data_IF_932206943186
#
_entry.id   IF_932206943186
#
_cell.length_a   1.000
_cell.length_b   1.000
_cell.length_c   1.000
_cell.angle_alpha   90.00
_cell.angle_beta   90.00
_cell.angle_gamma   90.00
#
_symmetry.space_group_name_H-M   'P 1'
#
loop_
_entity.id
_entity.type
_entity.pdbx_description
1 polymer ?
#
# COMPACT_ATOMS: atom_id res chain seq x y z
N UNK A 1 -15.85 -33.46 44.48
CA UNK A 1 -14.95 -33.42 43.37
C UNK A 1 -15.33 -32.77 41.95
N UNK A 2 -15.77 -31.50 41.98
CA UNK A 2 -16.87 -30.94 40.91
C UNK A 2 -16.73 -30.09 40.64
N UNK A 3 -15.26 -29.09 41.27
CA UNK A 3 -14.61 -27.70 41.14
C UNK A 3 -13.65 -27.12 39.85
N UNK A 4 -12.96 -28.07 39.98
CA UNK A 4 -11.37 -28.54 38.77
C UNK A 4 -11.82 -28.93 37.60
N UNK A 5 -13.23 -28.75 37.30
CA UNK A 5 -13.00 -29.26 35.78
C UNK A 5 -13.91 -27.70 35.25
N UNK A 6 -14.57 -26.87 35.94
CA UNK A 6 -15.17 -25.53 35.71
C UNK A 6 -14.00 -24.50 34.89
N UNK A 7 -12.66 -24.45 35.74
CA UNK A 7 -11.86 -23.75 35.59
C UNK A 7 -10.75 -24.00 34.39
N UNK A 8 -10.97 -25.04 33.58
CA UNK A 8 -10.23 -25.42 32.28
C UNK A 8 -11.22 -25.07 31.12
N UNK A 9 -12.19 -25.40 31.04
CA UNK A 9 -13.19 -25.01 30.19
C UNK A 9 -13.43 -23.45 30.07
N UNK A 10 -12.78 -22.75 31.02
CA UNK A 10 -13.31 -21.39 31.14
C UNK A 10 -12.01 -20.63 30.49
N UNK A 11 -10.43 -21.01 30.67
CA UNK A 11 -9.13 -20.75 30.25
C UNK A 11 -9.21 -20.81 28.70
N UNK A 12 -9.79 -22.40 28.37
CA UNK A 12 -9.76 -23.02 26.73
C UNK A 12 -10.50 -22.07 26.43
N UNK A 13 -12.16 -21.32 27.19
CA UNK A 13 -12.70 -20.36 26.15
C UNK A 13 -12.01 -18.64 26.13
N UNK A 14 -11.10 -18.29 26.64
CA UNK A 14 -10.67 -17.26 26.87
C UNK A 14 -9.07 -17.25 25.46
N UNK A 15 -8.82 -18.34 25.38
CA UNK A 15 -8.04 -19.45 24.01
C UNK A 15 -8.69 -18.88 22.87
N UNK A 16 -9.86 -18.90 22.79
CA UNK A 16 -10.98 -19.21 21.79
C UNK A 16 -11.17 -17.71 21.44
N UNK A 17 -11.27 -16.86 22.38
CA UNK A 17 -11.88 -15.52 22.03
C UNK A 17 -10.83 -14.35 21.72
N UNK A 18 -9.45 -14.72 22.23
CA UNK A 18 -8.35 -14.04 21.73
C UNK A 18 -8.68 -14.70 20.25
N UNK A 19 -8.59 -13.66 18.76
CA UNK A 19 -7.99 -14.35 17.61
C UNK A 19 -6.61 -14.45 18.34
N UNK A 20 -5.92 -15.86 18.21
CA UNK A 20 -4.67 -16.25 17.51
C UNK A 20 -4.57 -15.31 16.33
N UNK A 21 -4.31 -14.07 16.67
CA UNK A 21 -3.17 -13.28 15.97
C UNK A 21 -2.16 -14.13 15.67
N UNK A 22 -2.05 -15.31 15.04
CA UNK A 22 -0.91 -15.33 14.45
C UNK A 22 0.31 -14.24 13.62
N UNK A 23 0.43 -13.37 14.81
CA UNK A 23 1.88 -12.41 14.18
C UNK A 23 2.22 -13.43 12.88
N UNK A 24 1.47 -12.90 11.95
CA UNK A 24 2.28 -13.32 10.22
C UNK A 24 3.70 -12.73 11.61
N UNK A 25 4.95 -12.77 11.52
CA UNK A 25 6.32 -12.56 11.81
C UNK A 25 6.53 -11.43 10.48
N UNK A 26 5.84 -10.54 10.12
CA UNK A 26 5.64 -9.71 9.14
C UNK A 26 7.31 -9.26 8.88
N UNK A 27 7.95 -9.62 7.84
CA UNK A 27 9.21 -9.50 8.08
C UNK A 27 9.56 -8.09 7.30
N UNK A 28 9.31 -6.75 7.69
CA UNK A 28 9.72 -5.56 8.17
C UNK A 28 11.11 -5.47 7.22
N UNK A 29 10.60 -5.29 6.07
CA UNK A 29 11.69 -4.69 5.21
C UNK A 29 12.44 -2.87 5.36
N UNK A 30 13.60 -3.01 4.88
CA UNK A 30 14.23 -1.65 5.34
C UNK A 30 15.31 -1.30 4.27
N UNK A 31 15.43 -0.03 3.90
CA UNK A 31 15.82 0.63 2.69
C UNK A 31 17.11 1.38 3.11
N UNK A 32 18.00 1.29 3.71
CA UNK A 32 19.02 2.75 3.46
C UNK A 32 18.87 3.47 1.98
N UNK A 33 18.72 4.81 2.71
CA UNK A 33 18.64 5.59 1.72
C UNK A 33 19.66 6.33 0.96
N UNK A 34 20.57 5.96 2.01
CA UNK A 34 22.06 7.17 1.76
C UNK A 34 23.15 6.89 0.73
N UNK A 35 22.65 5.46 0.45
CA UNK A 35 23.57 4.15 -0.41
C UNK A 35 22.57 4.43 -1.91
N UNK A 36 21.36 4.77 -1.70
CA UNK A 36 20.47 4.20 -3.31
C UNK A 36 21.36 5.61 -4.33
N UNK A 37 21.49 5.30 -5.35
CA UNK A 37 22.42 5.87 -6.47
C UNK A 37 21.11 6.72 -7.00
N UNK A 38 21.58 8.19 -7.38
CA UNK A 38 20.64 9.15 -8.44
C UNK A 38 19.84 8.35 -9.43
N UNK A 39 20.63 7.68 -10.03
CA UNK A 39 20.29 6.37 -11.53
C UNK A 39 19.08 5.77 -11.21
N UNK A 40 19.25 5.30 -9.71
CA UNK A 40 18.11 3.93 -9.42
C UNK A 40 17.05 4.93 -8.68
N UNK A 41 16.78 5.81 -8.62
CA UNK A 41 15.65 7.42 -8.02
C UNK A 41 15.29 7.79 -9.62
N UNK A 42 15.96 7.75 -10.56
CA UNK A 42 15.10 8.02 -11.84
C UNK A 42 13.75 8.04 -12.00
N UNK A 43 12.83 8.65 -12.91
CA UNK A 43 11.52 8.53 -13.35
C UNK A 43 11.48 7.00 -14.30
N UNK A 44 10.67 6.03 -13.78
CA UNK A 44 10.38 5.07 -14.51
C UNK A 44 9.38 5.11 -15.46
N UNK A 45 9.36 4.27 -17.02
CA UNK A 45 7.82 4.75 -17.60
C UNK A 45 6.81 3.54 -17.31
N UNK A 46 5.50 3.99 -17.56
CA UNK A 46 4.98 3.00 -17.35
C UNK A 46 4.72 2.10 -18.16
N UNK A 47 4.47 0.62 -17.53
CA UNK A 47 4.36 -0.34 -18.77
C UNK A 47 2.92 -0.75 -19.06
N UNK A 48 2.20 -0.46 -20.11
CA UNK A 48 0.80 -0.75 -19.84
C UNK A 48 0.55 -2.10 -20.99
N UNK A 49 -0.49 -2.77 -20.39
CA UNK A 49 -0.71 -4.26 -21.25
C UNK A 49 -1.75 -3.86 -22.33
N UNK A 50 -1.36 -4.01 -23.28
CA UNK A 50 -2.04 -3.56 -24.96
C UNK A 50 -3.04 -4.97 -25.48
N UNK A 51 -3.77 -4.87 -25.93
CA UNK A 51 -5.37 -5.62 -26.44
C UNK A 51 -4.85 -6.75 -26.54
N UNK A 52 -3.79 -7.54 -27.23
CA UNK A 52 -2.88 -8.72 -26.99
C UNK A 52 -2.28 -9.32 -26.19
N UNK A 53 -2.75 -8.21 -24.34
CA UNK A 53 -2.08 -9.28 -23.22
C UNK A 53 -0.40 -8.77 -23.17
N UNK A 54 -0.17 -8.15 -24.11
CA UNK A 54 1.46 -7.73 -24.55
C UNK A 54 1.64 -6.54 -23.41
N UNK A 55 2.74 -6.66 -22.99
CA UNK A 55 3.45 -5.48 -22.43
C UNK A 55 4.30 -4.62 -22.85
N UNK A 56 4.14 -3.30 -23.13
CA UNK A 56 4.47 -1.92 -24.16
C UNK A 56 4.62 -0.86 -23.12
N UNK A 57 6.00 -0.53 -23.38
CA UNK A 57 6.54 1.04 -22.72
C UNK A 57 5.64 2.06 -22.91
N UNK A 58 4.69 2.95 -21.80
CA UNK A 58 4.49 4.00 -22.35
C UNK A 58 4.96 4.73 -22.83
N UNK A 59 4.80 5.96 -23.83
CA UNK A 59 5.73 6.91 -24.39
C UNK A 59 5.01 8.18 -23.22
N UNK A 60 4.33 7.95 -22.16
CA UNK A 60 3.60 8.74 -21.39
C UNK A 60 3.90 8.37 -19.91
N UNK A 61 5.04 9.53 -19.21
CA UNK A 61 5.29 9.40 -17.96
C UNK A 61 3.98 9.41 -16.40
N UNK A 62 4.66 8.60 -16.20
CA UNK A 62 3.81 9.22 -14.23
C UNK A 62 3.83 10.42 -13.87
N UNK A 63 3.60 10.71 -13.37
CA UNK A 63 3.19 12.25 -12.64
C UNK A 63 2.64 11.63 -11.06
N UNK A 64 3.60 12.45 -10.26
CA UNK A 64 3.78 12.13 -8.84
C UNK A 64 2.85 13.39 -7.95
N UNK A 65 2.26 13.39 -7.13
CA UNK A 65 1.63 14.00 -6.12
C UNK A 65 2.13 13.57 -4.72
N UNK A 66 2.36 14.78 -3.78
CA UNK A 66 2.57 14.31 -2.24
C UNK A 66 1.49 15.44 -1.40
N UNK A 67 0.92 14.85 -0.87
CA UNK A 67 -0.09 15.25 -0.08
C UNK A 67 -0.30 15.17 1.84
N UNK A 68 0.31 16.48 2.47
CA UNK A 68 0.53 16.44 3.69
C UNK A 68 -0.93 16.85 4.16
N UNK A 69 -0.96 16.35 5.88
CA UNK A 69 -2.15 16.01 6.43
C UNK A 69 -1.89 17.60 7.46
N UNK A 70 -1.13 18.82 6.82
CA UNK A 70 -0.89 20.25 7.32
C UNK A 70 -2.21 20.66 8.09
N UNK A 71 -3.46 20.75 7.01
CA UNK A 71 -4.32 21.75 7.90
C UNK A 71 -5.37 20.83 7.27
N UNK A 72 -6.48 21.62 8.40
CA UNK A 72 -7.87 20.99 8.04
C UNK A 72 -8.43 20.31 6.88
N UNK A 73 -9.63 19.24 6.81
CA UNK A 73 -10.27 19.07 6.01
C UNK A 73 -11.40 19.95 4.84
N UNK A 74 -11.46 21.22 5.86
CA UNK A 74 -12.09 22.44 5.20
C UNK A 74 -11.33 23.28 4.43
N UNK A 75 -10.60 22.58 4.91
CA UNK A 75 -8.94 24.34 4.23
C UNK A 75 -8.43 23.36 3.41
N UNK A 76 -7.93 22.42 3.19
CA UNK A 76 -7.31 22.03 1.87
C UNK A 76 -8.42 21.07 1.46
N UNK A 77 -8.03 21.53 -0.30
CA UNK A 77 -8.61 21.14 -1.50
C UNK A 77 -8.16 19.70 -1.67
N UNK A 78 -6.35 19.52 -1.67
CA UNK A 78 -6.09 18.08 -2.18
C UNK A 78 -6.59 16.96 -1.01
N UNK A 79 -6.64 17.26 0.29
CA UNK A 79 -7.29 16.20 0.98
C UNK A 79 -8.60 16.00 0.87
N UNK A 80 -9.55 17.17 0.47
CA UNK A 80 -11.01 16.64 0.34
C UNK A 80 -11.13 15.80 -1.45
N UNK A 81 -9.83 16.17 -2.17
CA UNK A 81 -9.78 15.44 -3.55
C UNK A 81 -9.39 14.06 -3.00
N UNK A 82 -8.51 13.37 -1.79
CA UNK A 82 -8.03 12.37 -1.99
C UNK A 82 -8.97 11.87 -1.40
N UNK A 83 -9.61 12.28 -0.01
CA UNK A 83 -11.05 11.37 0.60
C UNK A 83 -12.01 11.08 0.14
N UNK A 84 -12.38 11.94 -1.33
CA UNK A 84 -13.22 11.33 -2.10
C UNK A 84 -12.90 10.44 -3.06
N UNK A 85 -11.59 10.39 -3.59
CA UNK A 85 -11.02 9.33 -4.51
C UNK A 85 -10.99 8.10 -3.54
N UNK A 86 -10.57 7.89 -2.35
CA UNK A 86 -10.24 6.62 -1.51
C UNK A 86 -11.71 6.01 -1.04
N UNK A 87 -12.93 7.02 -1.08
CA UNK A 87 -14.12 6.58 -1.02
C UNK A 87 -14.84 5.93 -2.36
N UNK A 88 -14.51 6.55 -3.41
CA UNK A 88 -14.64 5.94 -4.66
C UNK A 88 -14.07 4.80 -4.74
N UNK A 89 -12.68 4.48 -4.35
CA UNK A 89 -11.84 3.24 -4.62
C UNK A 89 -12.56 2.13 -3.97
N UNK A 90 -13.34 2.60 -2.12
CA UNK A 90 -13.70 1.97 -1.68
C UNK A 90 -14.86 1.37 -1.93
N UNK A 91 -15.77 1.84 -2.52
CA UNK A 91 -17.21 1.69 -3.44
C UNK A 91 -17.08 0.81 -4.71
N UNK A 92 -15.77 1.36 -5.32
CA UNK A 92 -15.26 0.90 -6.84
C UNK A 92 -15.05 -0.79 -6.19
N UNK A 93 -14.41 -1.31 -5.38
CA UNK A 93 -13.93 -2.41 -4.87
C UNK A 93 -14.62 -3.36 -4.16
N UNK A 94 -15.88 -2.97 -3.47
CA UNK A 94 -16.95 -3.47 -3.64
C UNK A 94 -17.79 -4.16 -4.57
N UNK A 95 -17.84 -3.21 -5.63
CA UNK A 95 -18.73 -3.53 -6.81
C UNK A 95 -17.62 -4.53 -7.22
N UNK A 96 -16.32 -4.07 -7.91
CA UNK A 96 -16.32 -5.50 -8.12
C UNK A 96 -15.91 -6.35 -7.55
N UNK A 97 -15.85 -6.78 -6.23
CA UNK A 97 -16.19 -8.04 -5.63
C UNK A 97 -17.71 -8.90 -5.75
N UNK A 98 -18.36 -7.76 -5.66
CA UNK A 98 -19.56 -8.31 -6.09
C UNK A 98 -19.92 -9.03 -7.52
N UNK A 99 -18.93 -8.36 -8.51
CA UNK A 99 -19.26 -8.57 -9.57
C UNK A 99 -18.55 -10.08 -9.80
N UNK A 100 -17.58 -10.50 -9.10
CA UNK A 100 -16.55 -11.72 -8.84
C UNK A 100 -17.38 -12.82 -8.71
N UNK A 101 -18.01 -12.20 -6.99
CA UNK A 101 -19.13 -13.64 -6.62
C UNK A 101 -20.49 -14.07 -7.48
N UNK A 102 -21.06 -12.99 -8.26
CA UNK A 102 -22.16 -13.22 -9.25
C UNK A 102 -21.39 -13.64 -10.34
N UNK A 103 -20.74 -13.97 -10.45
CA UNK A 103 -20.14 -14.34 -11.81
C UNK A 103 -19.92 -13.33 -13.36
N UNK A 104 -20.32 -12.11 -12.88
CA UNK A 104 -20.34 -10.66 -13.88
C UNK A 104 -18.61 -10.05 -14.40
N UNK A 105 -17.97 -11.06 -13.76
CA UNK A 105 -16.39 -10.77 -13.75
C UNK A 105 -16.29 -12.57 -13.67
N UNK A 106 -15.87 -12.90 -14.85
CA UNK A 106 -15.30 -14.33 -14.72
C UNK A 106 -14.08 -14.80 -14.82
N UNK A 107 -13.82 -15.55 -13.62
CA UNK A 107 -12.34 -15.98 -13.57
C UNK A 107 -12.54 -17.54 -13.00
N UNK A 108 -11.87 -18.19 -14.52
CA UNK A 108 -12.05 -19.53 -14.72
C UNK A 108 -11.12 -20.32 -13.97
N UNK A 109 -9.94 -19.81 -13.18
CA UNK A 109 -8.85 -19.99 -12.24
C UNK A 109 -9.75 -20.11 -10.83
N UNK A 110 -9.71 -20.72 -9.84
CA UNK A 110 -10.42 -20.58 -8.87
C UNK A 110 -9.26 -20.25 -7.65
N UNK A 111 -7.72 -20.58 -8.20
CA UNK A 111 -6.61 -20.06 -7.31
C UNK A 111 -6.54 -18.42 -7.92
N UNK A 112 -6.60 -18.42 -8.45
CA UNK A 112 -6.61 -16.71 -9.42
C UNK A 112 -7.29 -16.42 -8.55
N UNK A 113 -8.62 -16.90 -9.06
CA UNK A 113 -9.84 -15.94 -8.04
C UNK A 113 -9.66 -15.67 -6.90
N UNK A 114 -9.16 -16.57 -5.89
CA UNK A 114 -9.28 -16.53 -4.29
C UNK A 114 -8.08 -15.55 -4.18
N UNK A 115 -6.98 -15.26 -5.03
CA UNK A 115 -5.66 -14.44 -4.67
C UNK A 115 -6.22 -13.04 -4.76
N UNK A 116 -7.08 -12.80 -6.23
CA UNK A 116 -7.75 -11.72 -6.23
C UNK A 116 -8.50 -10.93 -5.72
N UNK A 117 -9.49 -11.64 -5.12
CA UNK A 117 -10.62 -11.94 -3.91
C UNK A 117 -9.67 -11.36 -2.22
N UNK A 118 -8.49 -11.63 -2.34
CA UNK A 118 -7.48 -11.57 -1.09
C UNK A 118 -6.73 -10.30 -1.10
N UNK A 119 -6.09 -10.29 -2.47
CA UNK A 119 -5.75 -8.35 -3.02
C UNK A 119 -6.61 -7.62 -2.74
N UNK A 120 -7.95 -7.33 -3.23
CA UNK A 120 -8.97 -6.27 -3.46
C UNK A 120 -9.39 -6.81 -1.80
N UNK A 121 -9.69 -7.39 -1.08
CA UNK A 121 -10.32 -7.20 0.28
C UNK A 121 -9.08 -6.34 1.22
N UNK A 122 -8.02 -7.17 1.03
CA UNK A 122 -6.85 -6.24 1.78
C UNK A 122 -6.75 -4.73 1.28
N UNK A 123 -6.60 -4.32 0.07
CA UNK A 123 -6.72 -3.36 -0.92
C UNK A 123 -7.75 -2.34 -0.43
N UNK A 124 -9.17 -2.75 0.32
CA UNK A 124 -10.42 -2.41 0.30
C UNK A 124 -10.17 -1.95 2.17
N UNK A 125 -9.37 -2.90 2.96
CA UNK A 125 -8.93 -2.50 4.15
C UNK A 125 -7.99 -1.59 4.17
N UNK A 126 -7.19 -1.12 3.63
CA UNK A 126 -5.90 -0.02 3.34
C UNK A 126 -6.72 1.23 3.40
N UNK A 127 -7.65 1.30 2.26
CA UNK A 127 -8.21 2.45 1.83
C UNK A 127 -9.10 3.21 3.10
N UNK A 128 -10.20 1.75 3.39
CA UNK A 128 -10.82 2.36 5.11
C UNK A 128 -10.23 2.74 5.85
N UNK A 129 -8.72 2.05 6.21
CA UNK A 129 -8.20 3.03 7.31
C UNK A 129 -7.47 3.96 7.01
N UNK A 130 -6.99 4.27 5.51
CA UNK A 130 -6.82 5.54 5.30
C UNK A 130 -7.76 6.34 5.14
N UNK A 131 -9.17 6.22 4.95
CA UNK A 131 -10.03 7.30 4.60
C UNK A 131 -10.38 7.73 5.94
N UNK A 132 -10.62 7.10 7.84
CA UNK A 132 -10.45 7.00 8.69
C UNK A 132 -9.19 8.75 9.07
N UNK A 133 -8.00 8.58 8.34
CA UNK A 133 -7.59 10.04 8.69
C UNK A 133 -8.35 11.72 8.33
N UNK A 134 -9.34 11.71 7.41
CA UNK A 134 -9.86 12.56 6.96
C UNK A 134 -11.13 12.48 7.61
N UNK A 135 -11.78 11.33 8.91
CA UNK A 135 -12.71 11.52 9.46
C UNK A 135 -12.62 12.50 10.36
N UNK A 136 -11.82 13.20 11.03
CA UNK A 136 -11.31 14.24 11.78
C UNK A 136 -10.69 15.83 10.96
N UNK A 137 -10.93 16.58 11.59
CA UNK A 137 -10.12 17.68 11.37
C UNK A 137 -8.74 18.00 11.96
N UNK A 138 -8.31 16.56 12.36
CA UNK A 138 -6.56 16.53 12.97
C UNK A 138 -5.93 16.96 12.04
N UNK A 139 -4.72 17.75 12.40
CA UNK A 139 -3.83 17.89 11.68
C UNK A 139 -2.92 17.30 12.21
N UNK A 140 -1.83 16.28 11.37
CA UNK A 140 -0.94 15.55 11.46
C UNK A 140 -0.22 15.83 10.38
N UNK A 141 1.28 16.67 10.28
CA UNK A 141 2.50 17.07 9.53
C UNK A 141 3.01 15.77 8.71
N UNK A 142 2.84 14.68 10.20
CA UNK A 142 4.01 13.49 10.07
C UNK A 142 3.34 12.38 9.34
N UNK A 143 2.50 12.43 8.92
CA UNK A 143 1.42 11.90 7.45
C UNK A 143 1.79 12.50 6.47
N UNK A 144 2.10 11.19 5.35
CA UNK A 144 1.83 12.01 4.03
C UNK A 144 1.81 10.96 3.21
N UNK A 145 0.93 11.14 2.29
CA UNK A 145 0.32 10.19 0.83
C UNK A 145 1.07 10.93 -0.39
N UNK A 146 1.84 9.93 -0.75
CA UNK A 146 2.26 9.87 -2.27
C UNK A 146 2.00 9.05 -3.23
N UNK A 147 1.09 10.04 -3.94
CA UNK A 147 -0.12 9.47 -5.20
C UNK A 147 0.73 9.58 -6.65
N UNK A 148 1.19 8.49 -7.29
CA UNK A 148 1.46 8.23 -8.68
C UNK A 148 0.60 7.77 -9.68
N UNK A 149 0.16 8.88 -10.46
CA UNK A 149 -0.72 8.91 -11.73
C UNK A 149 -0.06 8.81 -12.87
N UNK A 150 -1.19 8.39 -13.77
CA UNK A 150 -1.14 7.87 -15.43
C UNK A 150 -2.37 8.81 -15.89
N UNK A 151 -2.03 9.60 -16.88
CA UNK A 151 -2.97 10.27 -17.49
C UNK A 151 -3.79 11.00 -16.07
N UNK A 152 -3.42 11.39 -15.32
CA UNK A 152 -4.12 12.25 -14.30
C UNK A 152 -4.81 11.47 -13.57
N UNK A 153 -4.58 9.66 -14.04
CA UNK A 153 -5.33 8.73 -13.02
C UNK A 153 -4.94 8.39 -11.98
N UNK A 154 -5.07 8.84 -10.73
CA UNK A 154 -4.11 8.17 -9.68
C UNK A 154 -4.35 6.77 -9.80
N UNK A 155 -3.22 5.81 -9.65
CA UNK A 155 -2.79 4.55 -10.15
C UNK A 155 -2.42 3.42 -8.49
N UNK A 156 -1.52 4.52 -8.08
CA UNK A 156 -1.02 3.73 -6.67
C UNK A 156 -1.15 5.52 -5.45
N UNK A 157 -1.33 4.59 -4.28
CA UNK A 157 -1.22 5.86 -3.40
C UNK A 157 -0.49 5.18 -2.34
N UNK A 158 0.38 5.21 -1.77
CA UNK A 158 1.17 5.26 -0.49
C UNK A 158 1.07 6.01 0.80
N UNK A 159 0.65 5.66 1.70
CA UNK A 159 0.74 6.37 3.19
C UNK A 159 2.14 6.06 3.60
N UNK A 160 2.36 7.27 3.91
CA UNK A 160 3.77 6.84 5.27
C UNK A 160 3.52 8.59 6.43
N UNK A 161 4.65 7.46 7.49
CA UNK A 161 4.24 7.87 8.91
C UNK A 161 6.26 8.13 9.37
N UNK A 162 6.22 9.19 10.06
CA UNK A 162 7.87 9.21 10.56
C UNK A 162 7.75 7.94 11.22
N UNK A 163 8.77 7.06 11.44
CA UNK A 163 9.09 6.14 11.89
C UNK A 163 9.98 6.25 13.39
N UNK A 164 10.73 5.04 13.88
CA UNK A 164 11.34 5.22 15.28
C UNK A 164 12.61 6.00 14.71
N UNK A 165 13.02 7.21 14.94
CA UNK A 165 14.61 7.68 15.06
C UNK A 165 15.29 7.32 16.14
N UNK A 166 16.55 7.02 15.53
CA UNK A 166 17.81 6.59 16.06
C UNK A 166 18.92 7.66 16.71
N UNK A 167 19.84 7.50 17.08
CA UNK A 167 20.72 8.56 16.82
C UNK A 167 21.57 9.10 15.92
N UNK A 168 21.32 8.55 14.64
CA UNK A 168 21.97 8.65 13.75
C UNK A 168 21.13 9.28 12.40
N UNK A 169 19.86 8.84 11.95
CA UNK A 169 19.35 9.14 11.73
C UNK A 169 17.54 8.93 12.16
N UNK A 170 16.58 9.67 11.46
CA UNK A 170 15.25 9.27 11.29
C UNK A 170 15.05 8.63 10.48
N UNK A 171 13.94 7.62 10.49
CA UNK A 171 13.50 6.57 10.13
C UNK A 171 11.56 7.26 9.61
N UNK A 172 11.10 6.79 7.96
CA UNK A 172 9.78 6.72 7.46
C UNK A 172 9.35 5.21 7.52
N UNK A 173 8.14 5.41 7.56
CA UNK A 173 7.59 4.08 7.65
C UNK A 173 6.53 4.44 6.62
N UNK A 174 6.84 3.18 5.39
CA UNK A 174 5.51 3.17 4.75
C UNK A 174 4.59 1.77 5.10
N UNK A 175 3.71 2.60 5.22
CA UNK A 175 2.16 2.31 6.61
C UNK A 175 1.69 1.10 5.78
N UNK A 176 1.12 1.99 4.61
CA UNK A 176 -0.09 1.26 3.82
C UNK A 176 0.20 1.65 2.03
N UNK A 177 -0.22 1.00 1.14
CA UNK A 177 0.13 0.97 -0.29
C UNK A 177 -1.12 0.48 -0.58
N UNK A 178 -2.00 1.26 -1.06
CA UNK A 178 -3.32 1.03 -1.87
C UNK A 178 -3.24 1.65 -3.30
N UNK A 179 -4.01 0.72 -4.79
CA UNK A 179 -3.86 1.02 -5.48
C UNK A 179 -5.84 1.12 -6.12
N UNK A 180 -5.70 1.75 -7.34
CA UNK A 180 -6.89 1.62 -7.59
C UNK A 180 -7.76 0.04 -8.10
N UNK A 181 -8.30 -0.18 -7.83
CA UNK A 181 -8.93 -1.46 -7.76
C UNK A 181 -9.43 -2.20 -9.22
N UNK A 182 -9.55 -1.19 -10.20
CA UNK A 182 -9.60 -1.82 -11.72
C UNK A 182 -8.22 -2.12 -12.28
N UNK A 183 -7.49 -1.31 -11.72
CA UNK A 183 -5.79 -1.69 -12.16
C UNK A 183 -5.30 -2.69 -11.27
N UNK A 184 -5.94 -2.89 -10.00
CA UNK A 184 -5.71 -4.56 -9.52
C UNK A 184 -6.40 -5.56 -10.55
N UNK A 185 -7.58 -5.69 -11.02
CA UNK A 185 -7.93 -6.34 -11.87
C UNK A 185 -7.50 -6.56 -13.08
N UNK A 186 -6.97 -5.75 -13.96
CA UNK A 186 -6.65 -5.63 -15.36
C UNK A 186 -5.33 -6.52 -15.37
N UNK A 187 -4.22 -5.96 -13.60
CA UNK A 187 -2.94 -6.45 -14.52
C UNK A 187 -3.04 -7.75 -13.84
N UNK A 188 -3.86 -8.27 -12.85
CA UNK A 188 -4.04 -9.91 -12.34
C UNK A 188 -4.55 -10.56 -13.50
N UNK A 189 -5.58 -9.98 -14.27
CA UNK A 189 -6.44 -10.54 -16.05
C UNK A 189 -5.56 -10.36 -16.90
N UNK A 190 -4.52 -9.77 -16.78
CA UNK A 190 -3.34 -9.29 -17.83
C UNK A 190 -4.90 -8.15 -19.19
N UNK A 191 -5.63 -7.58 -18.69
CA UNK A 191 -6.76 -6.85 -19.11
C UNK A 191 -5.84 -5.76 -19.91
N UNK A 192 -6.39 -5.29 -21.30
CA UNK A 192 -5.77 -4.36 -21.76
C UNK A 192 -6.27 -2.54 -20.77
N UNK A 193 -4.80 -1.97 -21.08
CA UNK A 193 -5.14 -0.38 -19.96
C UNK A 193 -4.62 -0.97 -18.64
N UNK A 194 -4.11 -2.15 -18.13
CA UNK A 194 -3.39 -2.39 -16.91
C UNK A 194 -2.11 -1.75 -17.00
N UNK A 195 -2.10 -0.60 -16.08
CA UNK A 195 -0.80 0.17 -15.92
C UNK A 195 0.21 -0.64 -14.76
N UNK A 196 1.26 -0.82 -14.90
CA UNK A 196 2.26 -1.95 -14.09
C UNK A 196 3.66 -0.73 -13.48
N UNK A 197 4.54 -0.83 -12.82
CA UNK A 197 5.47 -0.15 -12.28
C UNK A 197 5.44 0.97 -11.59
N UNK A 198 4.05 1.54 -11.44
CA UNK A 198 3.47 2.48 -10.45
C UNK A 198 3.83 2.35 -9.40
N UNK A 199 4.12 1.43 -8.69
CA UNK A 199 4.37 1.22 -7.19
C UNK A 199 5.84 1.53 -6.47
N UNK A 200 6.25 1.23 -8.03
CA UNK A 200 7.68 1.25 -8.06
C UNK A 200 8.15 2.90 -7.98
N UNK A 201 7.75 3.66 -9.00
CA UNK A 201 7.68 4.92 -9.35
C UNK A 201 7.71 5.92 -7.82
N UNK A 202 6.24 5.04 -7.35
CA UNK A 202 6.06 5.69 -6.18
C UNK A 202 7.02 5.97 -4.93
N UNK A 203 7.30 4.20 -4.82
CA UNK A 203 8.77 4.04 -3.90
C UNK A 203 10.10 5.11 -4.44
N UNK A 204 10.20 5.58 -5.77
CA UNK A 204 11.13 6.47 -5.83
C UNK A 204 10.89 7.70 -5.67
N UNK A 205 9.99 8.49 -6.10
CA UNK A 205 8.96 9.69 -5.41
C UNK A 205 9.97 9.86 -3.98
N UNK A 206 8.89 8.94 -3.50
CA UNK A 206 9.31 8.66 -1.32
C UNK A 206 10.46 8.99 -1.49
N UNK A 207 11.58 8.72 -2.31
CA UNK A 207 13.36 8.92 -2.11
C UNK A 207 13.70 10.18 -2.41
N UNK A 208 12.81 10.41 -3.23
CA UNK A 208 13.28 11.74 -3.78
C UNK A 208 12.90 13.17 -2.80
N UNK A 209 11.43 12.78 -2.56
CA UNK A 209 11.12 14.03 -1.90
C UNK A 209 11.81 13.87 -0.19
N UNK A 210 12.31 12.76 0.51
CA UNK A 210 12.89 12.55 1.60
C UNK A 210 14.55 12.76 1.18
N UNK A 211 15.06 12.92 0.36
CA UNK A 211 16.85 13.47 -0.23
C UNK A 211 16.32 15.31 -0.24
N UNK A 212 15.52 15.65 -0.65
CA UNK A 212 15.31 16.74 -1.03
C UNK A 212 15.00 17.72 0.00
N UNK A 213 13.82 17.09 0.82
CA UNK A 213 13.18 17.72 1.76
C UNK A 213 13.32 17.78 3.29
N UNK A 214 13.82 16.22 3.37
CA UNK A 214 13.93 15.44 4.89
C UNK A 214 15.39 14.61 5.17
N UNK A 215 16.64 15.65 5.16
CA UNK A 215 18.14 15.67 5.13
C UNK A 215 18.29 14.69 6.19
N UNK A 216 17.73 14.58 7.17
CA UNK A 216 18.10 13.77 8.52
C UNK A 216 17.34 12.29 8.54
N UNK A 217 16.53 12.02 7.53
CA UNK A 217 15.98 10.59 7.18
C UNK A 217 16.91 9.65 6.33
N UNK A 218 17.66 8.93 7.03
CA UNK A 218 18.59 7.81 6.32
C UNK A 218 17.99 6.12 5.88
N UNK A 219 16.36 6.44 6.86
CA UNK A 219 16.07 5.13 6.21
C UNK A 219 14.20 4.87 6.25
N UNK A 220 14.16 4.29 5.08
CA UNK A 220 12.40 3.65 4.82
C UNK A 220 12.49 2.23 4.96
N UNK A 221 11.49 2.23 6.10
CA UNK A 221 10.85 0.88 6.58
C UNK A 221 9.44 0.63 5.91
N UNK A 222 8.96 -0.77 5.53
CA UNK A 222 8.01 -0.89 5.38
C UNK A 222 7.24 -2.54 5.96
N UNK A 223 6.06 -2.50 6.00
CA UNK A 223 5.73 -3.87 6.39
C UNK A 223 4.94 -4.80 5.46
N UNK A 224 5.63 -5.79 5.28
CA UNK A 224 5.40 -6.53 4.24
C UNK A 224 4.16 -7.76 4.50
N UNK A 225 2.54 -7.07 3.67
CA UNK A 225 1.65 -8.24 3.94
C UNK A 225 1.67 -8.75 2.95
N UNK A 226 2.30 -9.09 1.49
CA UNK A 226 1.68 -9.49 0.45
C UNK A 226 3.24 -9.73 -0.31
N UNK A 227 3.23 -10.72 -1.16
CA UNK A 227 4.59 -11.15 -1.97
C UNK A 227 4.63 -10.48 -2.69
N UNK A 228 3.65 -10.02 -3.77
CA UNK A 228 4.12 -9.04 -4.77
C UNK A 228 4.89 -7.70 -4.02
N UNK A 229 4.13 -7.02 -3.06
CA UNK A 229 4.65 -5.70 -2.37
C UNK A 229 6.16 -6.16 -1.95
N UNK A 230 6.42 -7.23 -1.36
CA UNK A 230 7.75 -7.52 -0.80
C UNK A 230 8.83 -7.79 -2.61
N UNK A 231 7.72 -8.00 -3.29
CA UNK A 231 8.75 -8.58 -4.45
C UNK A 231 9.31 -7.07 -5.22
N UNK A 232 8.23 -6.21 -4.91
CA UNK A 232 8.48 -5.14 -5.72
C UNK A 232 9.38 -4.13 -4.73
N UNK A 233 9.63 -3.96 -3.40
CA UNK A 233 10.18 -3.28 -2.28
C UNK A 233 11.92 -4.40 -2.35
N UNK A 234 11.83 -5.28 -2.97
CA UNK A 234 13.11 -5.93 -2.64
C UNK A 234 14.15 -5.64 -4.09
N UNK A 235 13.26 -5.43 -5.54
CA UNK A 235 14.18 -4.81 -6.64
C UNK A 235 14.45 -3.00 -6.38
N UNK A 236 13.68 -2.56 -4.81
CA UNK A 236 14.16 -1.59 -5.06
C UNK A 236 15.66 -1.49 -3.61
N UNK A 237 15.73 -2.72 -3.39
CA UNK A 237 16.57 -2.73 -2.46
C UNK A 237 16.53 -3.05 -0.90
N UNK A 238 15.30 -2.75 -1.18
CA UNK A 238 14.91 -3.38 0.13
C UNK A 238 14.97 -4.42 0.83
N UNK A 239 15.68 -4.82 2.22
CA UNK A 239 16.46 -5.85 2.77
C UNK A 239 15.47 -6.01 4.20
N UNK A 240 15.46 -7.01 4.91
CA UNK A 240 15.32 -7.76 6.24
C UNK A 240 16.38 -6.90 6.97
N UNK A 241 15.14 -5.98 7.96
CA UNK A 241 15.87 -5.94 9.18
C UNK A 241 16.25 -7.19 9.83
N UNK A 242 17.41 -7.16 10.03
CA UNK A 242 18.08 -8.30 11.04
C UNK A 242 17.70 -7.72 12.28
N UNK A 243 16.83 -8.88 13.29
CA UNK A 243 16.10 -8.55 14.51
C UNK A 243 17.29 -8.75 15.47
N UNK A 244 18.89 -7.69 15.98
CA UNK A 244 19.39 -8.38 16.80
C UNK A 244 19.32 -9.00 17.80
N UNK A 245 19.84 -10.26 17.85
CA UNK A 245 19.80 -11.13 19.22
C UNK A 245 20.47 -10.40 20.26
#
# INVERSE_FOLDING_TARGET
>A
MKIKFFNHFYLFFILLIFPVFAFASGKTLALDITIVSEQDTSNIMPLIIDKDGSKVVSDVKFTNEIIVLDQPLSESEPKRVLKQLLNDYISRTSDILNDIESGDISIQDPELKSHIKSTLNANKYYLETSFRDFESDTIDSDVKYYLTKYHDNTVVITRTEDGISTTHYDTVDIDLVMSNPDNIIKNSLSMEGGIKRASVENIKNIIRDLRENSSSVGRIEAYVVSPILESNLRRMGFQHVQQGC
#
